data_IF_113882604862
#
_entry.id   IF_113882604862
#
_cell.length_a   1.000
_cell.length_b   1.000
_cell.length_c   1.000
_cell.angle_alpha   90.00
_cell.angle_beta   90.00
_cell.angle_gamma   90.00
#
_symmetry.space_group_name_H-M   'P 1'
#
loop_
_entity.id
_entity.type
_entity.pdbx_description
1 polymer ?
#
# COMPACT_ATOMS: atom_id res chain seq x y z
N UNK A 1 -20.05 -9.47 31.30
CA UNK A 1 -18.93 -9.73 30.28
C UNK A 1 -18.76 -10.97 29.61
N UNK A 2 -18.97 -12.12 30.43
CA UNK A 2 -19.61 -12.97 29.30
C UNK A 2 -20.64 -13.10 28.11
N UNK A 3 -21.82 -12.27 28.76
CA UNK A 3 -22.72 -12.52 27.88
C UNK A 3 -22.83 -11.05 26.48
N UNK A 4 -21.85 -11.00 26.62
CA UNK A 4 -21.28 -9.64 25.33
C UNK A 4 -20.56 -10.66 24.45
N UNK A 5 -19.34 -11.87 25.23
CA UNK A 5 -18.73 -12.27 24.25
C UNK A 5 -19.20 -13.45 23.47
N UNK A 6 -20.28 -13.97 23.99
CA UNK A 6 -21.17 -15.11 23.41
C UNK A 6 -22.32 -14.41 22.60
N UNK A 7 -22.53 -12.92 22.67
CA UNK A 7 -22.73 -12.96 21.56
C UNK A 7 -22.64 -12.00 20.58
N UNK A 8 -21.25 -11.66 20.52
CA UNK A 8 -20.10 -11.46 19.39
C UNK A 8 -19.64 -13.22 18.73
N UNK A 9 -19.71 -13.50 19.36
CA UNK A 9 -19.58 -14.71 18.70
C UNK A 9 -20.43 -15.82 18.19
N UNK A 10 -21.94 -14.76 18.40
CA UNK A 10 -22.71 -15.43 17.00
C UNK A 10 -22.89 -14.73 15.93
N UNK A 11 -21.89 -13.50 15.74
CA UNK A 11 -21.74 -12.27 14.85
C UNK A 11 -20.97 -13.43 13.78
N UNK A 12 -21.88 -13.59 12.49
CA UNK A 12 -21.44 -14.01 11.57
C UNK A 12 -20.63 -13.12 10.44
N UNK A 13 -19.97 -12.73 10.34
CA UNK A 13 -18.76 -11.94 9.37
C UNK A 13 -19.02 -12.38 7.89
N UNK A 14 -19.30 -11.76 6.97
CA UNK A 14 -19.64 -11.82 5.79
C UNK A 14 -18.37 -12.31 5.01
N UNK A 15 -17.14 -11.92 5.52
CA UNK A 15 -16.17 -10.88 4.85
C UNK A 15 -15.06 -11.75 5.89
N UNK A 16 -13.86 -11.73 4.79
CA UNK A 16 -12.44 -11.58 5.52
C UNK A 16 -11.63 -10.13 6.48
N UNK A 17 -10.92 -9.97 7.04
CA UNK A 17 -10.38 -9.02 7.28
C UNK A 17 -8.75 -8.40 6.60
N UNK A 18 -8.34 -9.50 5.72
CA UNK A 18 -7.26 -9.08 4.59
C UNK A 18 -7.62 -10.39 3.45
N UNK A 19 -7.41 -9.65 2.36
CA UNK A 19 -7.17 -10.11 1.03
C UNK A 19 -6.26 -10.01 0.57
N UNK A 20 -5.93 -10.68 -0.72
CA UNK A 20 -4.16 -11.14 -1.26
C UNK A 20 -4.33 -11.84 -2.16
N UNK A 21 -3.39 -11.50 -3.37
CA UNK A 21 -3.70 -12.08 -4.79
C UNK A 21 -2.54 -11.27 -5.50
N UNK A 22 -2.79 -11.99 -6.88
CA UNK A 22 -1.87 -11.14 -7.91
C UNK A 22 -2.50 -10.78 -8.94
N UNK A 23 -2.14 -10.14 -9.13
CA UNK A 23 -2.31 -9.30 -10.78
C UNK A 23 -1.72 -9.68 -11.66
N UNK A 24 -2.45 -9.88 -13.58
CA UNK A 24 -1.73 -9.91 -14.48
C UNK A 24 -0.67 -8.98 -15.02
N UNK A 25 0.54 -9.87 -15.40
CA UNK A 25 1.79 -9.91 -15.59
C UNK A 25 2.18 -8.19 -16.49
N UNK A 26 1.20 -7.11 -16.55
CA UNK A 26 1.33 -5.95 -16.75
C UNK A 26 1.95 -4.75 -15.64
N UNK A 27 2.70 -4.08 -16.93
CA UNK A 27 3.44 -3.27 -15.90
C UNK A 27 2.84 -2.08 -15.50
N UNK A 28 3.30 -1.02 -14.51
CA UNK A 28 2.33 -0.18 -14.03
C UNK A 28 2.33 1.41 -15.08
N UNK A 29 3.79 1.19 -15.79
CA UNK A 29 3.88 2.40 -16.43
C UNK A 29 4.59 3.13 -15.48
N UNK A 30 5.26 3.18 -14.16
CA UNK A 30 5.72 3.88 -13.14
C UNK A 30 7.29 4.93 -13.62
N UNK A 31 6.13 5.97 -13.46
CA UNK A 31 7.18 7.21 -13.61
C UNK A 31 7.50 8.21 -12.75
N UNK A 32 8.28 8.35 -12.23
CA UNK A 32 9.03 9.67 -11.06
C UNK A 32 9.42 10.55 -11.24
N UNK A 33 8.80 11.64 -10.39
CA UNK A 33 9.34 13.07 -10.91
C UNK A 33 11.04 13.35 -10.84
N UNK A 34 11.74 13.71 -11.69
CA UNK A 34 13.57 13.82 -11.59
C UNK A 34 13.47 12.27 -11.99
N UNK A 35 13.23 10.86 -12.31
CA UNK A 35 13.94 10.30 -12.59
C UNK A 35 13.30 10.08 -13.35
N UNK A 36 12.24 10.20 -13.69
CA UNK A 36 11.33 9.62 -15.37
C UNK A 36 10.85 8.55 -15.35
N UNK A 37 10.66 7.45 -16.15
CA UNK A 37 10.75 6.19 -16.45
C UNK A 37 10.62 5.07 -15.31
N UNK A 38 10.17 4.52 -14.62
CA UNK A 38 11.20 3.45 -14.12
C UNK A 38 10.89 1.94 -14.59
N UNK A 39 12.34 1.04 -14.65
CA UNK A 39 11.77 -0.25 -15.43
C UNK A 39 11.87 -1.31 -14.51
N UNK A 40 11.16 -2.44 -14.42
CA UNK A 40 10.64 -3.51 -13.66
C UNK A 40 10.70 -4.37 -14.46
N UNK A 41 11.42 -5.47 -14.14
CA UNK A 41 12.56 -5.67 -12.78
C UNK A 41 13.43 -4.34 -11.97
N UNK A 42 13.16 -3.69 -11.50
CA UNK A 42 14.12 -2.50 -10.89
C UNK A 42 15.15 -2.47 -10.93
N UNK A 43 16.34 -2.01 -12.11
CA UNK A 43 17.41 -1.81 -12.30
C UNK A 43 18.28 -1.14 -10.88
N UNK A 44 19.48 -1.63 -10.42
CA UNK A 44 19.80 -1.14 -9.31
C UNK A 44 20.77 0.24 -9.68
N UNK A 45 20.69 0.88 -10.78
CA UNK A 45 21.26 2.35 -10.76
C UNK A 45 19.83 3.06 -10.79
N UNK A 46 18.59 2.43 -11.18
CA UNK A 46 17.14 3.57 -10.87
C UNK A 46 16.86 3.18 -9.32
N UNK A 47 17.14 1.99 -8.90
CA UNK A 47 16.81 2.07 -7.00
C UNK A 47 17.74 2.95 -6.82
N UNK A 48 18.65 3.26 -6.81
CA UNK A 48 19.94 4.02 -6.49
C UNK A 48 19.50 5.50 -6.43
N UNK A 49 18.87 6.14 -7.78
CA UNK A 49 18.33 7.05 -7.86
C UNK A 49 16.91 7.12 -7.41
N UNK A 50 15.62 6.10 -7.02
CA UNK A 50 14.86 6.84 -6.25
C UNK A 50 14.92 6.71 -5.34
N UNK A 51 16.22 6.30 -4.58
CA UNK A 51 16.42 6.47 -2.62
C UNK A 51 17.25 7.38 -2.59
N UNK A 52 17.84 8.24 -3.58
CA UNK A 52 18.33 9.69 -3.62
C UNK A 52 17.28 10.62 -4.01
N UNK A 53 16.17 10.47 -4.27
CA UNK A 53 15.17 11.52 -4.36
C UNK A 53 14.14 10.71 -3.31
N UNK A 54 14.01 10.20 -2.29
CA UNK A 54 13.26 9.81 -1.33
C UNK A 54 13.38 10.52 -0.20
N UNK A 55 12.62 10.57 0.53
CA UNK A 55 12.36 11.08 1.78
C UNK A 55 12.85 9.68 2.70
N UNK A 56 13.56 10.34 4.13
CA UNK A 56 13.05 8.38 4.82
C UNK A 56 11.74 8.72 5.42
N UNK A 57 11.49 7.61 4.95
CA UNK A 57 9.85 7.71 5.55
C UNK A 57 9.89 7.60 6.85
N UNK A 58 8.71 8.71 7.86
CA UNK A 58 8.69 9.02 8.98
C UNK A 58 7.72 8.17 9.69
N UNK A 59 8.37 7.58 10.66
CA UNK A 59 7.52 6.80 11.89
C UNK A 59 6.57 7.34 12.73
N UNK A 60 5.25 7.04 12.74
CA UNK A 60 3.85 7.72 13.43
C UNK A 60 3.99 6.65 14.96
N UNK A 61 4.61 7.53 15.42
CA UNK A 61 4.73 6.36 17.41
C UNK A 61 3.58 7.53 18.21
N UNK A 62 2.37 7.76 17.45
CA UNK A 62 1.41 8.41 18.02
C UNK A 62 1.49 9.95 17.63
N UNK A 63 1.48 11.25 18.84
CA UNK A 63 1.40 12.63 17.64
C UNK A 63 3.13 13.12 17.44
N UNK A 64 3.81 11.96 17.80
CA UNK A 64 5.54 12.68 17.60
C UNK A 64 6.21 12.06 16.59
N UNK A 65 6.28 12.56 15.71
CA UNK A 65 7.27 11.89 14.22
C UNK A 65 8.76 11.99 14.81
N UNK A 66 8.72 11.03 14.93
CA UNK A 66 11.06 11.10 15.30
C UNK A 66 11.53 9.81 14.74
N UNK A 67 12.65 10.66 13.62
CA UNK A 67 13.53 10.11 12.58
C UNK A 67 14.20 9.44 13.79
N UNK A 68 13.89 7.24 13.80
CA UNK A 68 14.79 6.80 14.73
C UNK A 68 15.15 5.93 13.34
N UNK A 69 16.44 5.68 12.95
CA UNK A 69 16.85 4.94 12.10
C UNK A 69 16.71 3.39 12.38
N UNK A 70 17.09 3.04 13.59
CA UNK A 70 17.13 2.14 14.27
C UNK A 70 15.64 1.15 14.23
N UNK A 71 14.95 1.67 13.72
CA UNK A 71 13.13 1.03 14.16
C UNK A 71 12.86 1.08 12.21
N UNK A 72 13.38 1.41 11.22
CA UNK A 72 13.28 1.34 9.72
C UNK A 72 13.96 2.09 8.65
N UNK A 73 14.41 0.84 7.66
CA UNK A 73 15.02 1.88 6.80
C UNK A 73 14.19 1.92 5.16
N UNK A 74 13.01 2.12 5.42
CA UNK A 74 12.41 2.35 3.83
C UNK A 74 12.66 3.90 3.61
N UNK A 75 12.48 3.73 2.15
CA UNK A 75 12.59 5.25 2.15
C UNK A 75 11.23 5.74 0.87
N UNK A 76 10.52 6.30 1.32
CA UNK A 76 9.48 7.19 0.57
C UNK A 76 9.22 8.22 -0.17
N UNK A 77 8.73 8.00 -1.43
CA UNK A 77 8.38 9.11 -2.66
C UNK A 77 6.31 9.86 -2.39
N UNK A 78 6.24 10.75 -1.82
CA UNK A 78 4.89 11.17 -2.29
C UNK A 78 4.25 10.75 -3.24
N UNK A 79 3.07 10.53 -3.09
CA UNK A 79 1.83 10.65 -4.29
C UNK A 79 2.35 11.19 -5.02
N UNK A 80 2.40 12.97 -5.05
CA UNK A 80 2.51 14.00 -6.17
C UNK A 80 3.61 13.57 -7.01
N UNK A 81 4.93 12.67 -6.54
CA UNK A 81 6.20 12.52 -7.18
C UNK A 81 6.56 11.59 -7.71
N UNK A 82 4.86 11.02 -8.36
CA UNK A 82 4.70 9.68 -9.25
C UNK A 82 3.48 9.36 -9.76
N UNK A 83 3.57 8.91 -10.64
CA UNK A 83 2.56 8.36 -11.74
C UNK A 83 2.82 6.90 -12.17
N UNK A 84 1.35 6.52 -12.05
CA UNK A 84 1.28 5.03 -12.70
C UNK A 84 0.64 4.91 -14.27
N UNK A 85 1.41 5.04 -15.16
CA UNK A 85 0.58 5.71 -16.43
C UNK A 85 0.36 4.55 -17.43
N UNK A 86 0.17 3.49 -17.16
CA UNK A 86 -0.55 2.52 -18.03
C UNK A 86 -2.02 1.81 -17.78
N UNK A 87 -3.04 2.36 -18.63
CA UNK A 87 -3.85 2.33 -18.44
C UNK A 87 -4.48 1.11 -18.10
N UNK A 88 -3.98 -0.14 -18.58
CA UNK A 88 -4.36 -1.58 -18.19
C UNK A 88 -4.10 -1.73 -16.80
N UNK A 89 -2.80 -1.43 -16.44
CA UNK A 89 -2.99 -1.70 -15.25
C UNK A 89 -4.09 -1.17 -14.02
N UNK A 90 -4.10 0.11 -14.28
CA UNK A 90 -5.75 0.94 -13.63
C UNK A 90 -6.69 0.05 -13.89
N UNK A 91 -7.01 -0.10 -15.05
CA UNK A 91 -8.29 -1.67 -15.31
C UNK A 91 -8.04 -2.71 -14.39
N UNK A 92 -6.74 -3.45 -14.33
CA UNK A 92 -6.82 -4.68 -13.60
C UNK A 92 -6.83 -4.70 -12.11
N UNK A 93 -6.02 -2.94 -11.92
CA UNK A 93 -6.20 -2.79 -10.07
C UNK A 93 -7.79 -2.49 -9.99
N UNK A 94 -8.84 -2.09 -10.39
CA UNK A 94 -10.09 -1.54 -10.35
C UNK A 94 -11.10 -3.15 -10.03
N UNK A 95 -10.21 -4.48 -11.36
CA UNK A 95 -11.11 -5.42 -11.56
C UNK A 95 -10.73 -5.91 -9.96
N UNK A 96 -9.03 -5.69 -9.12
CA UNK A 96 -9.11 -6.87 -8.35
C UNK A 96 -9.85 -5.17 -7.06
N UNK A 97 -9.95 -4.49 -6.74
CA UNK A 97 -10.90 -4.11 -5.88
C UNK A 97 -12.34 -4.18 -5.91
N UNK A 98 -13.14 -4.83 -7.09
CA UNK A 98 -14.29 -5.16 -7.44
C UNK A 98 -13.93 -6.80 -6.72
N UNK A 99 -13.09 -7.23 -6.78
CA UNK A 99 -13.11 -8.59 -5.95
C UNK A 99 -12.85 -8.72 -4.50
N UNK A 100 -12.29 -7.92 -3.80
CA UNK A 100 -11.93 -7.46 -2.82
C UNK A 100 -12.77 -7.13 -1.77
N UNK A 101 -13.91 -6.09 -2.80
CA UNK A 101 -15.37 -5.72 -2.10
C UNK A 101 -15.95 -6.91 -1.70
N UNK A 102 -16.03 -7.78 -2.65
CA UNK A 102 -16.49 -9.21 -2.19
C UNK A 102 -16.58 -10.06 -0.73
N UNK A 103 -15.01 -10.12 -1.18
CA UNK A 103 -14.35 -11.25 0.20
C UNK A 103 -14.37 -10.43 1.07
N UNK A 104 -14.19 -9.04 1.23
CA UNK A 104 -14.31 -8.22 2.39
C UNK A 104 -16.09 -8.23 2.95
N UNK A 105 -16.76 -9.25 2.54
CA UNK A 105 -18.22 -8.39 2.92
C UNK A 105 -19.01 -7.01 2.60
N UNK A 106 -18.43 -6.33 1.63
CA UNK A 106 -18.60 -4.89 0.96
C UNK A 106 -19.44 -4.94 0.19
N UNK A 107 -20.28 -6.16 -0.19
CA UNK A 107 -21.14 -5.99 -1.28
C UNK A 107 -22.12 -4.90 -1.25
N UNK A 108 -22.01 -4.23 -2.18
CA UNK A 108 -23.11 -2.82 -2.48
C UNK A 108 -22.73 -1.60 -2.27
N UNK A 109 -21.49 -1.73 -1.56
CA UNK A 109 -20.55 -0.40 -1.29
C UNK A 109 -19.95 -0.05 -2.42
N UNK A 110 -20.06 1.24 -2.84
CA UNK A 110 -19.10 1.86 -3.81
C UNK A 110 -16.96 1.93 -2.85
N UNK A 111 -16.12 1.29 -3.77
CA UNK A 111 -15.22 1.55 -3.43
C UNK A 111 -13.97 1.93 -3.81
N UNK A 112 -13.15 2.79 -3.82
CA UNK A 112 -12.48 3.92 -4.03
C UNK A 112 -11.38 3.45 -3.79
N UNK A 113 -10.23 3.89 -4.50
CA UNK A 113 -8.92 3.82 -4.05
C UNK A 113 -7.99 4.74 -4.54
N UNK A 114 -6.99 5.77 -3.35
CA UNK A 114 -6.40 6.47 -3.59
C UNK A 114 -4.67 6.62 -3.74
N UNK A 115 -4.06 6.82 -4.70
CA UNK A 115 -2.55 6.75 -4.44
C UNK A 115 -2.17 7.48 -3.58
N UNK A 116 -0.92 6.56 -2.75
CA UNK A 116 -0.68 7.18 -1.42
C UNK A 116 0.81 7.55 -1.64
N UNK A 117 1.37 6.88 -1.72
CA UNK A 117 3.15 6.67 -1.33
C UNK A 117 3.73 5.35 -2.07
N UNK A 118 4.80 6.09 -2.84
CA UNK A 118 5.68 4.72 -3.40
C UNK A 118 6.80 4.41 -2.15
N UNK A 119 7.00 2.91 -1.56
CA UNK A 119 7.80 2.63 -0.71
C UNK A 119 9.09 1.93 -1.36
N UNK A 120 9.90 2.33 -1.21
CA UNK A 120 11.77 1.35 -1.95
C UNK A 120 12.04 1.25 -0.43
N UNK A 121 12.38 -0.37 -0.70
CA UNK A 121 12.95 -0.95 0.45
C UNK A 121 14.41 -1.78 -0.12
N UNK A 122 15.55 -0.91 0.25
CA UNK A 122 16.70 -1.29 -0.17
C UNK A 122 16.97 -3.01 0.64
N UNK A 123 18.03 -3.91 0.29
CA UNK A 123 18.71 -5.04 0.71
C UNK A 123 18.96 -4.55 2.28
N UNK A 124 18.40 -5.29 2.98
CA UNK A 124 18.39 -5.40 4.79
C UNK A 124 17.22 -4.06 5.53
N UNK A 125 16.13 -3.34 4.72
CA UNK A 125 15.40 -3.18 5.17
C UNK A 125 13.90 -3.97 5.79
N UNK A 126 14.18 -3.14 6.58
CA UNK A 126 12.43 -3.97 7.74
C UNK A 126 11.73 -3.22 7.66
N UNK A 127 10.45 -3.47 8.47
CA UNK A 127 9.15 -2.92 8.81
C UNK A 127 8.78 -3.94 9.72
N UNK A 128 8.53 -3.20 11.14
CA UNK A 128 7.85 -3.27 12.25
C UNK A 128 6.84 -3.31 12.36
N UNK A 129 5.80 -4.80 13.10
CA UNK A 129 4.17 -4.68 12.90
C UNK A 129 3.90 -3.32 13.43
N UNK A 130 2.83 -3.02 12.68
CA UNK A 130 2.47 -1.30 13.32
C UNK A 130 0.59 -1.46 12.39
N UNK A 131 -0.23 -0.71 12.98
CA UNK A 131 -1.64 -0.36 12.93
C UNK A 131 -1.63 0.23 11.93
N UNK A 132 -1.81 0.39 10.81
CA UNK A 132 -2.31 1.91 10.19
C UNK A 132 -3.50 2.58 10.72
N UNK A 133 -3.29 4.00 10.41
CA UNK A 133 -4.32 4.70 11.01
C UNK A 133 -5.06 5.37 9.74
N UNK A 134 -6.26 5.31 9.92
CA UNK A 134 -7.05 6.26 8.76
C UNK A 134 -6.32 7.69 8.75
N UNK A 135 -6.06 8.23 7.01
CA UNK A 135 -4.90 8.79 6.49
C UNK A 135 -5.74 9.84 5.71
N UNK A 136 -7.13 9.42 5.72
CA UNK A 136 -8.55 10.25 4.61
C UNK A 136 -9.73 9.52 5.65
N UNK A 137 -11.23 10.68 5.44
CA UNK A 137 -12.12 10.21 5.98
C UNK A 137 -12.78 9.24 5.27
N UNK A 138 -13.09 8.18 6.04
CA UNK A 138 -13.88 6.64 5.46
C UNK A 138 -12.70 5.66 4.66
N UNK A 139 -11.37 5.84 5.12
CA UNK A 139 -10.36 4.76 4.98
C UNK A 139 -10.19 3.86 5.89
N UNK A 140 -11.36 2.52 5.43
CA UNK A 140 -11.33 1.31 6.33
C UNK A 140 -10.31 -0.02 5.83
N UNK A 141 -9.15 0.38 4.59
CA UNK A 141 -8.40 -0.44 4.71
C UNK A 141 -6.74 0.10 3.54
N UNK A 142 -5.79 -0.45 3.66
CA UNK A 142 -4.63 -0.43 3.19
C UNK A 142 -4.49 -1.07 1.95
N UNK A 143 -4.59 -1.13 0.52
CA UNK A 143 -3.88 -1.60 -1.08
C UNK A 143 -2.51 -1.61 -0.99
N UNK A 144 -2.09 -2.69 -0.81
CA UNK A 144 -0.61 -2.84 -1.24
C UNK A 144 -0.20 -3.43 -2.66
N UNK A 145 0.17 -2.96 -3.29
CA UNK A 145 0.57 -3.64 -4.75
C UNK A 145 2.04 -3.62 -4.48
N UNK A 146 2.72 -4.52 -4.50
CA UNK A 146 4.17 -5.30 -4.60
C UNK A 146 4.26 -5.07 -6.38
N UNK A 147 5.25 -4.33 -6.32
CA UNK A 147 6.16 -4.07 -8.34
C UNK A 147 7.27 -4.71 -7.72
N UNK A 148 7.85 -6.43 -7.95
CA UNK A 148 8.39 -7.33 -7.67
C UNK A 148 9.09 -7.25 -8.80
N UNK A 149 10.30 -7.52 -9.03
CA UNK A 149 10.77 -8.16 -10.60
C UNK A 149 11.41 -9.31 -10.68
#
# INVERSE_FOLDING_TARGET
MTELISLLEQVESSGTFSVGGTLPPILPGLKVRGAGNIALPLPEEQARVLIALSQQAPFSRGEETIVDTDVRKSWQISAEDFELTNPQWEEALQESVNQIEKQMGLSGCEIEFEQYKLLVYAEGSFFTAHRDTEKTPNMFATLVNGMGG
#
